data_IF_331029910435
#
_entry.id   IF_331029910435
#
_cell.length_a   1.000
_cell.length_b   1.000
_cell.length_c   1.000
_cell.angle_alpha   90.00
_cell.angle_beta   90.00
_cell.angle_gamma   90.00
#
_symmetry.space_group_name_H-M   'P 1'
#
loop_
_entity.id
_entity.type
_entity.pdbx_description
1 polymer ?
#
# COMPACT_ATOMS: atom_id res chain seq x y z
N UNK A 1 -16.78 -2.94 8.09
CA UNK A 1 -15.91 -4.06 8.52
C UNK A 1 -15.59 -3.86 9.89
N UNK A 2 -15.05 -5.01 10.65
CA UNK A 2 -14.50 -4.70 12.21
C UNK A 2 -13.01 -4.41 11.62
N UNK A 3 -11.95 -4.13 12.08
CA UNK A 3 -10.84 -3.29 12.45
C UNK A 3 -10.03 -5.06 11.87
N UNK A 4 -10.24 -6.11 12.77
CA UNK A 4 -9.92 -7.58 12.43
C UNK A 4 -9.35 -7.86 11.22
N UNK A 5 -10.75 -7.86 10.47
CA UNK A 5 -10.67 -8.48 8.61
C UNK A 5 -10.63 -7.05 7.80
N UNK A 6 -10.48 -5.94 8.14
CA UNK A 6 -9.54 -5.04 7.22
C UNK A 6 -8.63 -5.31 7.34
N UNK A 7 -7.74 -5.73 8.45
CA UNK A 7 -6.57 -5.92 8.68
C UNK A 7 -5.57 -7.34 8.21
N UNK A 8 -6.59 -8.19 8.25
CA UNK A 8 -6.32 -9.62 7.51
C UNK A 8 -6.42 -10.19 6.44
N UNK A 9 -7.87 -9.36 5.98
CA UNK A 9 -8.09 -9.54 4.45
C UNK A 9 -7.93 -8.74 3.28
N UNK A 10 -7.47 -7.37 4.14
CA UNK A 10 -7.93 -6.24 3.61
C UNK A 10 -5.89 -5.38 3.27
N UNK A 11 -5.42 -5.79 4.20
CA UNK A 11 -3.98 -4.83 4.29
C UNK A 11 -3.07 -5.86 3.97
N UNK A 12 -2.63 -7.08 5.63
CA UNK A 12 -2.14 -7.98 5.11
C UNK A 12 -1.56 -8.60 4.06
N UNK A 13 -3.12 -9.48 3.84
CA UNK A 13 -2.84 -10.62 2.90
C UNK A 13 -1.83 -9.66 1.53
N UNK A 14 -2.25 -8.79 0.96
CA UNK A 14 -1.60 -8.09 0.06
C UNK A 14 0.14 -7.75 0.27
N UNK A 15 0.32 -7.58 1.36
CA UNK A 15 1.42 -7.22 1.56
C UNK A 15 2.38 -8.64 1.56
N UNK A 16 1.95 -9.62 2.18
CA UNK A 16 2.12 -11.70 2.20
C UNK A 16 2.41 -11.53 0.69
N UNK A 17 1.59 -10.92 -0.33
CA UNK A 17 1.68 -11.26 -1.96
C UNK A 17 2.87 -10.60 -2.81
N UNK A 18 3.25 -9.76 -1.87
CA UNK A 18 4.19 -9.01 -2.70
C UNK A 18 5.70 -8.88 -1.89
N UNK A 19 6.01 -10.37 -1.06
CA UNK A 19 6.86 -10.77 -0.26
C UNK A 19 6.95 -9.62 1.15
N UNK A 20 6.22 -8.90 1.42
CA UNK A 20 6.31 -8.17 2.84
C UNK A 20 5.73 -8.70 3.83
N UNK A 21 5.99 -10.14 4.26
CA UNK A 21 5.58 -10.47 5.54
C UNK A 21 6.20 -9.77 6.81
N UNK A 22 4.68 -9.39 7.37
CA UNK A 22 4.51 -8.17 8.91
C UNK A 22 5.27 -9.49 10.10
N UNK A 23 5.97 -8.97 10.46
CA UNK A 23 5.96 -9.18 11.96
C UNK A 23 7.23 -10.32 11.74
N UNK A 24 7.76 -10.79 10.24
CA UNK A 24 8.46 -11.95 10.29
C UNK A 24 9.66 -11.61 9.36
N UNK A 25 10.75 -11.19 10.06
CA UNK A 25 12.09 -10.77 9.32
C UNK A 25 12.59 -12.14 9.27
N UNK A 26 13.25 -12.00 7.92
CA UNK A 26 14.04 -13.40 7.69
C UNK A 26 15.19 -13.22 8.69
N UNK A 27 15.69 -14.38 9.17
CA UNK A 27 16.45 -14.65 10.16
C UNK A 27 17.52 -15.90 9.53
N UNK A 28 18.90 -15.33 9.36
CA UNK A 28 19.99 -16.12 8.89
C UNK A 28 21.24 -16.37 9.71
N UNK A 29 21.22 -17.45 10.48
CA UNK A 29 22.27 -17.82 11.30
C UNK A 29 23.58 -17.22 10.88
N UNK A 30 24.08 -16.18 11.60
CA UNK A 30 25.29 -16.01 11.63
C UNK A 30 25.84 -14.60 10.40
N UNK A 31 24.64 -14.25 9.44
CA UNK A 31 24.83 -13.24 8.82
C UNK A 31 23.64 -12.17 9.69
N UNK A 32 24.40 -10.85 9.37
CA UNK A 32 23.92 -9.54 9.66
C UNK A 32 22.24 -9.16 9.32
N UNK A 33 21.03 -9.39 10.18
CA UNK A 33 19.84 -8.92 9.69
C UNK A 33 19.39 -8.52 8.12
N UNK A 34 19.25 -8.84 7.25
CA UNK A 34 19.13 -8.33 5.68
C UNK A 34 18.03 -7.43 6.06
N UNK A 35 17.24 -6.68 6.22
CA UNK A 35 16.07 -5.85 6.96
C UNK A 35 16.58 -4.84 7.55
N UNK A 36 17.82 -5.03 7.78
CA UNK A 36 18.24 -3.81 8.31
C UNK A 36 19.39 -2.83 7.32
N UNK A 37 19.41 -3.28 6.21
CA UNK A 37 20.40 -2.66 5.10
C UNK A 37 19.57 -1.51 4.73
N UNK A 38 19.75 -0.67 4.26
CA UNK A 38 19.07 0.18 3.54
C UNK A 38 18.42 -0.13 2.00
N UNK A 39 19.45 -0.98 1.54
CA UNK A 39 18.62 -1.86 0.03
C UNK A 39 17.53 -2.89 0.52
N UNK A 40 17.38 -3.17 1.44
CA UNK A 40 16.28 -4.13 1.64
C UNK A 40 14.29 -3.84 0.79
N UNK A 41 14.34 -2.67 0.55
CA UNK A 41 12.87 -1.73 0.11
C UNK A 41 13.65 -1.48 -1.22
N UNK A 42 15.19 -2.12 -1.76
CA UNK A 42 14.59 -2.29 -3.52
C UNK A 42 15.18 -3.73 -3.65
N UNK A 43 15.50 -5.02 -2.89
CA UNK A 43 15.62 -6.21 -3.44
C UNK A 43 14.25 -7.14 -3.05
N UNK A 44 13.15 -6.54 -2.13
CA UNK A 44 11.81 -7.32 -2.51
C UNK A 44 11.34 -6.93 -3.76
N UNK A 45 11.56 -6.25 -4.89
CA UNK A 45 11.17 -5.92 -6.08
C UNK A 45 11.75 -7.45 -7.11
N UNK A 46 11.26 -8.46 -7.21
CA UNK A 46 11.56 -9.07 -8.58
C UNK A 46 10.73 -9.25 -9.69
N UNK A 47 10.74 -10.25 -10.35
CA UNK A 47 9.56 -10.58 -11.73
C UNK A 47 8.57 -11.21 -11.01
N UNK A 48 8.50 -12.01 -10.13
CA UNK A 48 7.38 -12.70 -9.30
C UNK A 48 6.62 -11.50 -8.70
N UNK A 49 7.35 -10.87 -7.66
CA UNK A 49 6.19 -9.92 -6.96
C UNK A 49 5.81 -8.75 -7.70
N UNK A 50 6.38 -8.36 -8.51
CA UNK A 50 5.95 -7.01 -9.58
C UNK A 50 4.90 -6.64 -10.09
N UNK A 51 4.37 -7.89 -10.26
CA UNK A 51 3.04 -7.89 -11.36
C UNK A 51 2.09 -7.51 -9.66
N UNK A 52 2.32 -8.13 -8.59
CA UNK A 52 0.73 -7.90 -7.01
C UNK A 52 0.96 -6.46 -6.67
N UNK A 53 1.93 -5.29 -6.92
CA UNK A 53 2.44 -4.20 -6.94
C UNK A 53 1.66 -3.85 -7.45
N UNK A 54 1.63 -3.85 -9.05
CA UNK A 54 0.43 -3.16 -9.93
C UNK A 54 -0.56 -3.46 -9.67
N UNK A 55 -1.13 -5.18 -8.96
CA UNK A 55 -2.40 -5.01 -8.65
C UNK A 55 -2.68 -4.65 -7.31
N UNK A 56 -1.75 -3.73 -6.63
CA UNK A 56 -2.15 -3.39 -5.41
C UNK A 56 -2.61 -1.77 -5.29
N UNK A 57 -2.37 -1.20 -6.36
CA UNK A 57 -2.52 -0.04 -6.91
C UNK A 57 -3.98 0.14 -7.62
N UNK A 58 -3.58 -0.62 -8.30
CA UNK A 58 -5.56 -1.06 -9.17
C UNK A 58 -6.67 -1.09 -7.72
N UNK A 59 -6.22 -1.69 -6.75
CA UNK A 59 -7.32 -2.41 -6.18
C UNK A 59 -7.56 -1.55 -4.92
N UNK A 60 -6.36 -0.53 -4.71
CA UNK A 60 -6.47 0.63 -3.37
C UNK A 60 -7.28 1.64 -4.42
N UNK A 61 -7.38 1.96 -5.57
CA UNK A 61 -8.24 2.69 -6.89
C UNK A 61 -9.60 2.14 -6.58
N UNK A 62 -9.93 0.99 -6.90
CA UNK A 62 -11.17 -0.04 -7.30
C UNK A 62 -11.69 -0.59 -5.88
N UNK A 63 -10.83 -0.40 -4.50
CA UNK A 63 -11.43 -1.08 -3.36
C UNK A 63 -11.52 -2.30 -2.82
N UNK A 64 -10.72 -2.39 -2.02
CA UNK A 64 -9.94 -4.28 -1.31
C UNK A 64 -11.14 -4.32 -1.22
N UNK A 65 -12.18 -5.46 -1.53
CA UNK A 65 -13.27 -6.39 -1.08
C UNK A 65 -12.83 -7.26 -0.33
N UNK A 66 -14.05 -8.01 0.58
CA UNK A 66 -14.11 -9.33 1.11
C UNK A 66 -14.87 -10.26 0.44
N UNK A 67 -14.97 -11.23 0.34
CA UNK A 67 -15.88 -12.77 0.01
C UNK A 67 -16.89 -12.09 -0.38
N UNK A 68 -17.47 -11.27 0.67
CA UNK A 68 -19.02 -10.75 0.47
C UNK A 68 -19.35 -9.68 0.07
N UNK A 69 -18.24 -9.49 -0.83
CA UNK A 69 -18.26 -7.80 -1.61
C UNK A 69 -18.30 -6.76 -1.23
N UNK A 70 -17.88 -6.42 0.48
CA UNK A 70 -17.72 -5.35 1.44
C UNK A 70 -16.58 -4.60 1.12
N UNK A 71 -16.12 -3.55 0.57
CA UNK A 71 -15.11 -2.83 0.82
C UNK A 71 -14.38 -2.44 1.92
N UNK A 72 -13.74 -2.69 2.03
CA UNK A 72 -12.54 -3.00 3.19
C UNK A 72 -11.80 -1.88 3.15
N UNK A 73 -10.90 -1.44 2.19
CA UNK A 73 -10.06 -0.24 2.14
C UNK A 73 -10.50 0.15 0.57
N UNK A 74 -10.14 1.43 0.57
CA UNK A 74 -10.01 2.39 -0.65
C UNK A 74 -9.62 3.40 -0.57
N UNK A 75 -8.78 4.17 -1.84
CA UNK A 75 -8.45 5.20 -1.36
C UNK A 75 -9.32 6.13 -3.01
N UNK A 76 -9.89 7.20 -1.95
CA UNK A 76 -10.63 7.89 -3.13
C UNK A 76 -9.71 9.36 -2.84
N UNK A 77 -8.98 9.08 -4.28
CA UNK A 77 -7.83 10.34 -4.37
C UNK A 77 -8.73 11.77 -4.71
N UNK A 78 -9.74 11.57 -5.38
CA UNK A 78 -10.64 13.04 -5.68
C UNK A 78 -11.30 13.65 -4.69
N UNK A 79 -12.11 12.31 -3.37
CA UNK A 79 -12.53 13.12 -2.58
C UNK A 79 -11.82 13.77 -1.66
N UNK A 80 -10.14 13.31 -1.57
CA UNK A 80 -9.15 14.14 -0.91
C UNK A 80 -8.78 15.49 -1.27
N UNK A 81 -8.55 15.45 -2.73
CA UNK A 81 -8.24 16.46 -3.73
C UNK A 81 -9.62 17.32 -3.10
N UNK A 82 -10.71 16.92 -3.34
CA UNK A 82 -11.65 18.25 -3.39
C UNK A 82 -11.96 18.65 -1.94
N UNK A 83 -11.29 17.66 -0.48
CA UNK A 83 -11.56 18.37 0.72
C UNK A 83 -10.99 19.94 1.10
N UNK A 84 -11.74 21.16 1.48
CA UNK A 84 -11.22 22.17 1.86
C UNK A 84 -9.98 22.20 2.84
N UNK A 85 -8.84 22.33 2.34
CA UNK A 85 -7.77 22.32 3.89
C UNK A 85 -6.69 21.53 3.21
N UNK A 86 -7.34 20.11 2.31
CA UNK A 86 -6.06 19.62 1.69
C UNK A 86 -5.17 20.31 0.43
N UNK A 87 -6.29 20.65 -0.34
CA UNK A 87 -5.72 21.67 -1.62
C UNK A 87 -6.78 22.62 -2.06
N UNK A 88 -5.85 23.71 -1.67
CA UNK A 88 -6.33 25.08 -2.11
C UNK A 88 -6.52 25.49 -3.13
N UNK A 89 -6.31 25.02 -4.91
CA UNK A 89 -7.13 24.74 -5.83
C UNK A 89 -6.60 23.43 -6.57
N UNK A 90 -7.30 22.97 -7.04
CA UNK A 90 -7.34 21.30 -7.18
C UNK A 90 -7.34 21.79 -8.70
N UNK A 91 -7.60 23.14 -9.51
CA UNK A 91 -7.20 22.79 -10.69
C UNK A 91 -6.50 23.53 -11.29
N UNK A 92 -5.16 24.20 -10.30
CA UNK A 92 -4.07 24.90 -10.63
C UNK A 92 -3.26 23.46 -10.32
N UNK A 93 -2.67 23.38 -11.25
CA UNK A 93 -1.26 21.88 -11.75
C UNK A 93 -0.26 22.27 -10.17
N UNK A 94 0.25 23.24 -10.52
CA UNK A 94 1.09 24.12 -9.41
C UNK A 94 1.13 23.76 -8.38
N UNK A 95 0.11 24.14 -7.87
CA UNK A 95 -0.80 24.28 -6.33
C UNK A 95 -0.81 22.73 -6.29
N UNK A 96 -1.92 22.56 -7.04
CA UNK A 96 -1.79 20.23 -6.37
C UNK A 96 -0.46 20.08 -6.58
N UNK A 97 0.20 19.86 -7.30
CA UNK A 97 1.64 19.08 -7.30
C UNK A 97 2.38 19.70 -5.88
N UNK A 98 2.50 20.97 -5.28
CA UNK A 98 3.09 21.73 -4.44
C UNK A 98 2.96 20.81 -3.20
N UNK A 99 1.08 20.56 -2.89
CA UNK A 99 0.57 20.50 -1.88
C UNK A 99 0.44 19.00 -1.47
N UNK A 100 0.39 18.28 -2.59
CA UNK A 100 0.67 16.75 -2.72
C UNK A 100 1.64 16.19 -2.10
N UNK A 101 2.81 17.24 -1.73
CA UNK A 101 4.22 16.23 -1.40
C UNK A 101 4.51 16.41 -0.06
#
# INVERSE_FOLDING_TARGET
ADLLTVYQSGIRKWLDDQGMNFYEPIDVAGYPAYTQVPTFNRFWITPNTLPYRYKLADNLLAGVKNESSVVLLALNTVEFVKKPGNISNPGNATELTAELI
#
